data_IF_359351206189
#
_entry.id   IF_359351206189
#
_cell.length_a   1.000
_cell.length_b   1.000
_cell.length_c   1.000
_cell.angle_alpha   90.00
_cell.angle_beta   90.00
_cell.angle_gamma   90.00
#
_symmetry.space_group_name_H-M   'P 1'
#
loop_
_entity.id
_entity.type
_entity.pdbx_description
1 polymer ?
#
# COMPACT_ATOMS: atom_id res chain seq x y z
N UNK A 1 -8.74 -62.50 21.92
CA UNK A 1 -8.58 -60.83 21.79
C UNK A 1 -7.44 -60.57 22.05
N UNK A 2 -6.46 -60.42 20.71
CA UNK A 2 -5.34 -59.66 20.83
C UNK A 2 -5.43 -58.19 21.21
N UNK A 3 -4.75 -57.48 22.77
CA UNK A 3 -4.48 -56.27 22.87
C UNK A 3 -3.71 -55.10 21.99
N UNK A 4 -3.83 -54.51 21.57
CA UNK A 4 -3.07 -53.75 20.52
C UNK A 4 -1.74 -53.17 20.99
N UNK A 5 -1.11 -52.93 20.20
CA UNK A 5 0.66 -52.95 21.19
C UNK A 5 0.17 -51.22 21.22
N UNK A 6 0.95 -50.57 22.02
CA UNK A 6 0.84 -48.99 22.45
C UNK A 6 1.84 -48.30 20.77
N UNK A 7 1.20 -47.59 20.31
CA UNK A 7 1.66 -46.79 19.38
C UNK A 7 3.02 -46.13 19.70
N UNK A 8 3.94 -46.63 18.94
CA UNK A 8 5.31 -45.87 19.60
C UNK A 8 5.32 -44.19 19.13
N UNK A 9 5.00 -43.67 20.69
CA UNK A 9 5.19 -41.85 20.17
C UNK A 9 6.37 -41.52 19.27
N UNK A 10 5.88 -40.89 18.21
CA UNK A 10 7.53 -40.56 17.38
C UNK A 10 8.37 -40.01 18.11
N UNK A 11 9.78 -40.09 17.57
CA UNK A 11 10.81 -39.98 18.26
C UNK A 11 10.87 -38.11 17.80
N UNK A 12 11.54 -37.43 19.16
CA UNK A 12 11.58 -35.89 19.02
C UNK A 12 12.47 -35.31 18.09
N UNK A 13 12.15 -34.51 17.25
CA UNK A 13 12.84 -34.08 16.25
C UNK A 13 14.45 -33.75 16.37
N UNK A 14 15.18 -33.83 15.69
CA UNK A 14 16.56 -33.82 16.06
C UNK A 14 16.86 -31.99 16.16
N UNK A 15 17.99 -31.68 16.32
CA UNK A 15 18.07 -30.31 17.06
C UNK A 15 18.52 -29.60 15.34
N UNK A 16 18.68 -30.01 13.99
CA UNK A 16 18.90 -29.28 13.41
C UNK A 16 17.58 -29.04 12.78
N UNK A 17 16.60 -30.04 12.84
CA UNK A 17 14.83 -29.69 12.46
C UNK A 17 14.42 -28.70 13.19
N UNK A 18 15.08 -28.34 14.69
CA UNK A 18 14.52 -27.69 15.63
C UNK A 18 14.80 -26.23 15.02
N UNK A 19 16.33 -25.95 14.83
CA UNK A 19 16.57 -24.76 14.45
C UNK A 19 16.27 -23.98 13.11
N UNK A 20 15.47 -25.23 11.83
CA UNK A 20 14.95 -24.99 10.82
C UNK A 20 13.74 -24.11 10.63
N UNK A 21 13.15 -25.06 11.87
CA UNK A 21 11.56 -24.41 12.47
C UNK A 21 11.69 -23.29 12.70
N UNK A 22 12.26 -23.18 14.01
CA UNK A 22 12.60 -21.49 14.26
C UNK A 22 13.17 -20.90 13.66
N UNK A 23 14.00 -21.04 13.04
CA UNK A 23 14.64 -19.67 11.73
C UNK A 23 13.09 -19.74 10.50
N UNK A 24 11.96 -20.60 10.33
CA UNK A 24 11.25 -20.64 9.29
C UNK A 24 10.24 -19.75 10.17
N UNK A 25 9.71 -20.36 11.74
CA UNK A 25 8.66 -19.72 12.25
C UNK A 25 8.71 -17.69 12.20
N UNK A 26 10.62 -17.63 12.50
CA UNK A 26 10.65 -16.31 12.75
C UNK A 26 10.19 -15.19 11.32
N UNK A 27 10.36 -16.10 10.39
CA UNK A 27 10.30 -15.83 8.72
C UNK A 27 8.84 -15.70 8.65
N UNK A 28 8.00 -17.01 8.80
CA UNK A 28 6.52 -16.51 9.02
C UNK A 28 5.96 -15.72 9.28
N UNK A 29 6.12 -15.45 10.51
CA UNK A 29 6.22 -14.35 11.53
C UNK A 29 6.25 -12.68 10.96
N UNK A 30 7.42 -12.97 10.52
CA UNK A 30 7.75 -11.39 9.69
C UNK A 30 6.69 -11.01 8.75
N UNK A 31 6.58 -12.12 7.70
CA UNK A 31 6.17 -11.97 6.87
C UNK A 31 4.72 -11.42 6.47
N UNK A 32 3.84 -11.99 7.60
CA UNK A 32 2.72 -12.62 8.36
C UNK A 32 2.48 -10.99 8.27
N UNK A 33 3.26 -10.26 9.20
CA UNK A 33 2.98 -8.82 9.76
C UNK A 33 3.51 -7.86 8.90
N UNK A 34 3.50 -8.10 7.86
CA UNK A 34 4.28 -7.37 6.92
C UNK A 34 2.84 -6.90 6.00
N UNK A 35 2.58 -8.58 5.51
CA UNK A 35 1.17 -8.59 4.72
C UNK A 35 -0.19 -8.25 5.06
N UNK A 36 -0.32 -8.11 6.51
CA UNK A 36 -1.53 -7.69 7.31
C UNK A 36 -1.58 -6.04 7.25
N UNK A 37 0.04 -5.60 7.57
CA UNK A 37 -0.13 -3.83 7.22
C UNK A 37 -0.35 -3.33 5.85
N UNK A 38 0.31 -4.18 4.73
CA UNK A 38 0.20 -3.83 3.11
C UNK A 38 -1.48 -3.75 2.85
N UNK A 39 -2.43 -4.88 3.66
CA UNK A 39 -3.52 -5.19 3.12
C UNK A 39 -4.22 -4.43 3.62
N UNK A 40 -4.19 -3.47 5.02
CA UNK A 40 -4.82 -2.36 5.85
C UNK A 40 -4.45 -1.29 5.08
N UNK A 41 -3.09 -0.64 4.97
CA UNK A 41 -3.53 0.38 3.77
C UNK A 41 -3.75 0.21 2.12
N UNK A 42 -4.03 -1.20 1.61
CA UNK A 42 -4.38 -1.09 0.64
C UNK A 42 -5.90 -1.21 0.64
N UNK A 43 -6.77 -1.26 1.92
CA UNK A 43 -7.77 -1.13 1.70
C UNK A 43 -7.78 -0.05 2.15
N UNK A 44 -7.32 0.62 2.86
CA UNK A 44 -7.67 2.30 3.44
C UNK A 44 -7.82 3.18 2.21
N UNK A 45 -6.66 2.60 0.76
CA UNK A 45 -6.62 3.60 -0.01
C UNK A 45 -7.60 2.83 -1.53
N UNK A 46 -8.11 2.16 -0.99
CA UNK A 46 -9.20 1.46 -2.01
C UNK A 46 -10.66 2.83 -2.39
N UNK A 47 -11.00 3.23 -1.48
CA UNK A 47 -11.93 4.21 -1.54
C UNK A 47 -11.58 5.65 -2.10
N UNK A 48 -10.38 5.66 -2.27
CA UNK A 48 -10.20 6.74 -2.74
C UNK A 48 -9.53 6.84 -4.29
N UNK A 49 -9.28 5.63 -5.22
CA UNK A 49 -9.29 5.68 -6.59
C UNK A 49 -9.92 6.86 -7.08
N UNK A 50 -11.70 6.87 -6.66
CA UNK A 50 -12.59 8.07 -7.42
C UNK A 50 -11.87 9.30 -7.35
N UNK A 51 -11.47 9.26 -6.18
CA UNK A 51 -10.61 11.13 -5.94
C UNK A 51 -9.23 10.95 -7.08
N UNK A 52 -8.74 9.71 -6.76
CA UNK A 52 -7.43 10.35 -6.97
C UNK A 52 -7.81 9.87 -8.77
N UNK A 53 -8.57 9.38 -9.06
CA UNK A 53 -8.66 9.52 -11.01
C UNK A 53 -9.75 11.00 -11.17
N UNK A 54 -10.17 11.62 -10.38
CA UNK A 54 -10.88 13.09 -10.68
C UNK A 54 -9.62 14.22 -10.55
N UNK A 55 -8.98 13.59 -9.85
CA UNK A 55 -7.56 14.78 -9.15
C UNK A 55 -7.01 14.79 -10.73
N UNK A 56 -6.45 13.22 -11.61
CA UNK A 56 -6.02 13.17 -12.64
C UNK A 56 -6.97 14.37 -14.04
N UNK A 57 -8.18 13.43 -13.77
CA UNK A 57 -8.45 14.53 -14.94
C UNK A 57 -8.57 15.70 -14.65
N UNK A 58 -8.81 16.09 -13.07
CA UNK A 58 -8.57 17.70 -13.20
C UNK A 58 -7.47 18.47 -14.24
N UNK A 59 -6.21 17.40 -13.82
CA UNK A 59 -4.70 18.05 -14.64
C UNK A 59 -4.71 18.03 -15.64
N UNK A 60 -5.14 17.28 -16.69
CA UNK A 60 -5.39 16.60 -17.78
C UNK A 60 -6.34 17.42 -18.42
N UNK A 61 -7.33 17.20 -18.30
CA UNK A 61 -8.74 17.89 -18.86
C UNK A 61 -8.31 19.33 -19.07
N UNK A 62 -7.34 20.26 -18.63
CA UNK A 62 -6.74 21.65 -18.94
C UNK A 62 -7.58 22.70 -18.12
N UNK A 63 -8.88 22.21 -16.89
CA UNK A 63 -9.61 22.89 -15.93
C UNK A 63 -8.73 23.64 -14.95
N UNK A 64 -7.25 22.07 -14.58
CA UNK A 64 -6.15 23.02 -13.67
C UNK A 64 -5.53 24.00 -14.40
N UNK A 65 -5.41 24.12 -15.67
CA UNK A 65 -4.73 25.26 -15.80
C UNK A 65 -5.35 26.16 -15.62
N UNK A 66 -6.51 26.71 -16.01
CA UNK A 66 -7.51 27.41 -15.98
C UNK A 66 -8.07 28.38 -14.64
N UNK A 67 -7.95 27.11 -13.65
CA UNK A 67 -8.33 27.45 -12.44
C UNK A 67 -6.54 28.57 -11.79
N UNK A 68 -5.84 27.62 -12.61
CA UNK A 68 -4.07 28.35 -12.03
C UNK A 68 -4.10 29.19 -12.65
N UNK A 69 -4.77 30.18 -13.97
CA UNK A 69 -4.79 31.35 -14.66
C UNK A 69 -5.91 32.31 -13.84
N UNK A 70 -6.69 31.71 -13.13
CA UNK A 70 -7.92 32.56 -12.55
C UNK A 70 -6.77 33.02 -11.19
N UNK A 71 -6.21 31.87 -10.23
CA UNK A 71 -5.44 31.95 -9.03
C UNK A 71 -3.94 33.48 -9.32
N UNK A 72 -3.62 33.45 -10.31
CA UNK A 72 -2.15 34.11 -11.07
C UNK A 72 -2.85 35.64 -11.18
N UNK A 73 -4.26 35.45 -11.71
CA UNK A 73 -5.13 36.79 -11.87
C UNK A 73 -6.00 37.43 -10.38
N UNK A 74 -5.42 36.76 -9.17
CA UNK A 74 -6.25 37.16 -7.96
C UNK A 74 -7.40 37.52 -8.83
N UNK A 75 -8.33 36.42 -8.69
CA UNK A 75 -9.75 36.01 -8.86
C UNK A 75 -9.99 35.06 -8.09
N UNK A 76 -9.12 34.49 -7.48
CA UNK A 76 -9.05 33.64 -5.90
C UNK A 76 -9.46 33.96 -5.08
N UNK A 77 -9.98 34.07 -4.08
CA UNK A 77 -10.65 34.87 -2.93
C UNK A 77 -9.15 34.97 -1.87
N UNK A 78 -8.26 35.61 -1.05
CA UNK A 78 -8.19 35.49 -0.28
C UNK A 78 -7.91 34.48 1.32
N UNK A 79 -7.63 33.09 1.46
CA UNK A 79 -8.00 32.36 2.34
C UNK A 79 -8.52 30.97 1.72
N UNK A 80 -8.52 30.90 0.45
CA UNK A 80 -8.87 29.50 0.29
C UNK A 80 -7.38 28.47 -0.15
N UNK A 81 -7.59 27.46 0.61
CA UNK A 81 -6.26 26.77 0.39
C UNK A 81 -6.71 26.27 -1.07
N UNK A 82 -5.24 25.93 -1.76
CA UNK A 82 -5.21 26.40 -3.44
C UNK A 82 -3.82 25.72 -3.52
N UNK A 83 -3.91 24.35 -2.68
CA UNK A 83 -2.75 23.79 -3.16
C UNK A 83 -2.74 22.50 -4.04
N UNK A 84 -3.62 22.23 -4.45
CA UNK A 84 -3.96 21.82 -5.33
C UNK A 84 -3.38 22.66 -7.18
N UNK A 85 -3.38 23.87 -6.61
CA UNK A 85 -3.22 25.21 -7.73
C UNK A 85 -0.99 25.46 -7.79
N UNK A 86 -0.54 24.25 -7.07
CA UNK A 86 0.82 24.60 -6.71
C UNK A 86 1.72 24.23 -7.75
N UNK A 87 2.28 24.44 -8.48
CA UNK A 87 3.05 24.44 -9.69
C UNK A 87 3.52 22.89 -9.76
N UNK A 88 4.05 22.62 -8.78
CA UNK A 88 4.24 20.84 -8.47
C UNK A 88 3.60 19.77 -7.41
N UNK A 89 2.54 20.51 -6.76
CA UNK A 89 2.22 19.66 -5.92
C UNK A 89 1.03 19.03 -6.12
N UNK A 90 0.09 19.03 -7.19
CA UNK A 90 -0.97 17.83 -7.94
C UNK A 90 0.21 17.29 -8.73
N UNK A 91 0.98 16.89 -9.64
CA UNK A 91 2.35 16.65 -10.58
C UNK A 91 2.66 15.43 -9.38
N UNK A 92 3.11 16.28 -8.34
CA UNK A 92 3.94 15.34 -7.30
C UNK A 92 3.43 14.53 -6.90
N UNK A 93 2.37 14.49 -6.09
CA UNK A 93 0.99 13.76 -5.86
C UNK A 93 0.78 12.45 -6.83
N UNK A 94 0.53 12.79 -7.92
CA UNK A 94 0.02 11.45 -8.57
C UNK A 94 1.35 10.86 -9.48
N UNK A 95 2.82 11.86 -9.36
CA UNK A 95 3.50 10.40 -9.84
C UNK A 95 3.95 9.98 -8.67
N UNK A 96 3.58 10.22 -7.57
CA UNK A 96 4.11 9.48 -6.51
C UNK A 96 2.75 7.73 -6.72
N UNK A 97 1.80 8.46 -6.65
CA UNK A 97 0.40 7.79 -6.84
C UNK A 97 0.78 6.15 -8.09
N UNK A 98 1.61 6.57 -8.83
CA UNK A 98 1.81 5.87 -10.39
C UNK A 98 2.92 4.95 -9.71
N UNK A 99 3.87 5.61 -8.85
CA UNK A 99 5.38 4.79 -8.15
C UNK A 99 4.94 3.72 -7.09
N UNK A 100 3.50 4.32 -6.50
CA UNK A 100 3.38 3.17 -5.26
C UNK A 100 2.87 2.12 -6.03
N UNK A 101 1.73 2.47 -7.09
CA UNK A 101 1.05 1.81 -8.32
C UNK A 101 2.10 0.24 -8.98
N UNK A 102 3.30 1.12 -9.26
CA UNK A 102 4.00 0.09 -9.95
C UNK A 102 5.48 -0.88 -9.21
N UNK A 103 5.66 -0.32 -8.03
CA UNK A 103 5.72 -1.04 -6.83
C UNK A 103 5.00 -1.79 -5.90
N UNK A 104 3.46 -1.46 -5.80
CA UNK A 104 2.98 -3.22 -5.49
C UNK A 104 2.39 -3.93 -6.52
N UNK A 105 2.52 -4.19 -8.08
CA UNK A 105 3.00 -4.59 -9.24
C UNK A 105 3.50 -5.34 -9.52
N UNK A 106 4.92 -4.89 -8.64
CA UNK A 106 7.05 -5.66 -8.61
C UNK A 106 6.58 -6.76 -7.22
N UNK A 107 5.84 -6.54 -6.55
CA UNK A 107 5.96 -6.50 -5.35
C UNK A 107 5.12 -8.03 -4.98
N UNK A 108 3.93 -7.39 -5.59
CA UNK A 108 2.42 -8.45 -5.35
C UNK A 108 2.09 -9.18 -7.32
#
# INVERSE_FOLDING_TARGET
>A
MATPAPKKKPAAPGKAVIARIEAMEKRFDAVGAALTRLDGALQDFAPLRDELAALREYQESGQWLRDFQADEAGRIPAGVKRGVLSEDGLYDLLAEADRIRDLAKKLL
#
